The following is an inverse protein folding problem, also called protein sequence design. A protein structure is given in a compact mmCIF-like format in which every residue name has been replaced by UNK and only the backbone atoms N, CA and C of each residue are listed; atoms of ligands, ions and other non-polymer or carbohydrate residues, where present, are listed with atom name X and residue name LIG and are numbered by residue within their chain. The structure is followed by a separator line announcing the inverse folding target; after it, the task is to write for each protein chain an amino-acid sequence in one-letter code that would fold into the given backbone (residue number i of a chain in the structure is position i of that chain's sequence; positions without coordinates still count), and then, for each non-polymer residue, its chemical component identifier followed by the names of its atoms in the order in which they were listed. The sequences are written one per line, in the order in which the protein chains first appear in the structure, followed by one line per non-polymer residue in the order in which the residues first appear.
data_IF_471922955245
#
_entry.id   IF_471922955245
#
_cell.length_a   1.000
_cell.length_b   1.000
_cell.length_c   1.000
_cell.angle_alpha   90.00
_cell.angle_beta   90.00
_cell.angle_gamma   90.00
#
_symmetry.space_group_name_H-M   'P 1'
#
loop_
_entity.id
_entity.type
_entity.pdbx_description
1 polymer ?
#
# COMPACT_ATOMS: atom_id res chain seq x y z
N UNK A 1 -4.68 31.13 15.53
CA UNK A 1 -6.26 30.71 15.21
C UNK A 1 -6.48 30.48 13.89
N UNK A 2 -6.27 31.19 13.05
CA UNK A 2 -6.63 30.13 11.41
C UNK A 2 -5.84 29.12 11.05
N UNK A 3 -5.01 29.17 11.29
CA UNK A 3 -4.10 28.14 10.48
C UNK A 3 -4.39 26.77 11.69
N UNK A 4 -4.68 26.94 12.63
CA UNK A 4 -5.05 25.57 13.21
C UNK A 4 -6.25 24.79 13.04
N UNK A 5 -7.46 25.82 12.10
CA UNK A 5 -9.19 25.36 11.72
C UNK A 5 -8.68 24.76 10.50
N UNK A 6 -7.36 25.16 9.76
CA UNK A 6 -7.23 24.71 8.08
C UNK A 6 -6.94 23.56 8.57
N UNK A 7 -5.62 23.19 9.46
CA UNK A 7 -4.81 22.30 9.75
C UNK A 7 -5.79 20.85 10.21
N UNK A 8 -6.88 21.38 11.21
CA UNK A 8 -8.20 20.52 11.66
C UNK A 8 -8.85 20.16 10.57
N UNK A 9 -9.46 20.91 9.75
CA UNK A 9 -10.32 20.89 8.21
C UNK A 9 -9.03 19.65 7.25
N UNK A 10 -7.99 19.98 7.00
CA UNK A 10 -6.85 18.63 5.98
C UNK A 10 -6.95 17.47 6.90
N UNK A 11 -7.03 17.69 8.05
CA UNK A 11 -6.58 16.16 8.82
C UNK A 11 -8.03 15.08 8.78
N UNK A 12 -9.11 16.05 9.02
CA UNK A 12 -10.58 15.22 8.44
C UNK A 12 -10.81 15.00 7.02
N UNK A 13 -10.36 15.82 6.06
CA UNK A 13 -10.50 15.31 4.72
C UNK A 13 -9.73 14.15 4.22
N UNK A 14 -8.59 14.06 5.02
CA UNK A 14 -7.42 12.97 4.99
C UNK A 14 -8.04 11.88 5.26
N UNK A 15 -9.09 12.10 6.66
CA UNK A 15 -9.34 10.73 7.48
C UNK A 15 -10.62 10.28 6.43
N UNK A 16 -11.81 10.73 5.89
CA UNK A 16 -12.45 10.75 5.53
C UNK A 16 -11.56 10.12 3.70
N UNK A 17 -11.21 10.83 3.13
CA UNK A 17 -10.26 9.94 2.12
C UNK A 17 -9.92 8.80 2.38
N UNK A 18 -9.28 8.51 3.55
CA UNK A 18 -8.65 7.08 4.36
C UNK A 18 -9.64 6.26 4.07
N UNK A 19 -10.67 6.48 4.64
CA UNK A 19 -12.33 5.70 4.74
C UNK A 19 -12.55 5.23 3.53
N UNK A 20 -12.86 6.33 2.54
CA UNK A 20 -13.60 5.95 1.29
C UNK A 20 -12.69 4.84 0.45
N UNK A 21 -11.31 5.32 -0.16
CA UNK A 21 -10.42 4.18 -0.31
C UNK A 21 -10.67 2.86 0.63
N UNK A 22 -10.63 2.67 1.81
CA UNK A 22 -10.57 1.13 2.10
C UNK A 22 -12.03 0.96 1.72
N UNK A 23 -13.18 1.65 1.57
CA UNK A 23 -14.16 1.01 1.80
C UNK A 23 -14.85 0.66 0.15
N UNK A 24 -13.72 1.48 -0.83
CA UNK A 24 -13.66 1.37 -2.74
C UNK A 24 -12.99 0.02 -2.79
N UNK A 25 -11.95 -0.15 -1.62
CA UNK A 25 -11.01 -0.76 -2.37
C UNK A 25 -11.68 -2.63 -1.67
N UNK A 26 -12.42 -2.77 -0.73
CA UNK A 26 -12.64 -3.65 0.16
C UNK A 26 -14.08 -4.15 -0.85
N UNK A 27 -14.73 -2.89 -1.73
CA UNK A 27 -16.13 -3.74 -2.17
C UNK A 27 -15.64 -4.16 -3.78
N UNK A 28 -14.31 -3.54 -4.34
CA UNK A 28 -13.90 -4.12 -5.45
C UNK A 28 -13.37 -5.96 -5.22
N UNK A 29 -12.10 -5.80 -4.10
CA UNK A 29 -12.17 -7.72 -3.63
C UNK A 29 -13.57 -7.83 -3.39
N UNK A 30 -14.93 -7.83 -2.75
CA UNK A 30 -15.98 -8.92 -2.83
C UNK A 30 -16.57 -8.94 -4.26
N UNK A 31 -16.17 -8.23 -4.90
CA UNK A 31 -16.70 -8.07 -6.66
C UNK A 31 -15.85 -9.26 -7.32
N UNK A 32 -14.46 -9.42 -7.21
CA UNK A 32 -13.49 -9.66 -7.64
C UNK A 32 -13.67 -11.25 -7.31
N UNK A 33 -13.89 -11.85 -5.91
CA UNK A 33 -14.07 -12.58 -5.32
C UNK A 33 -15.27 -13.36 -5.71
N UNK A 34 -16.45 -12.81 -5.69
CA UNK A 34 -17.56 -13.12 -6.26
C UNK A 34 -17.37 -13.49 -7.71
N UNK A 35 -16.66 -12.94 -8.67
CA UNK A 35 -16.17 -13.16 -9.87
C UNK A 35 -15.57 -14.71 -10.22
N UNK A 36 -14.73 -14.44 -9.14
CA UNK A 36 -13.49 -16.07 -9.36
C UNK A 36 -14.57 -17.01 -8.90
N UNK A 37 -15.39 -17.01 -8.19
CA UNK A 37 -16.48 -18.26 -7.56
C UNK A 37 -17.44 -18.63 -8.41
N UNK A 38 -18.12 -17.61 -9.17
CA UNK A 38 -19.19 -18.20 -10.22
C UNK A 38 -18.63 -18.32 -11.20
N UNK A 39 -17.52 -17.85 -11.99
CA UNK A 39 -16.90 -18.78 -13.19
C UNK A 39 -15.38 -19.65 -12.63
N UNK A 40 -15.71 -20.25 -11.17
CA UNK A 40 -14.64 -21.30 -10.96
C UNK A 40 -13.14 -20.72 -11.48
N UNK A 41 -12.55 -19.92 -11.59
CA UNK A 41 -11.43 -19.13 -11.96
C UNK A 41 -10.09 -19.76 -11.09
N UNK A 42 -9.52 -20.17 -11.55
CA UNK A 42 -8.17 -20.42 -11.19
C UNK A 42 -7.21 -19.28 -10.64
N UNK A 43 -6.50 -19.41 -10.00
CA UNK A 43 -5.40 -17.65 -9.47
C UNK A 43 -4.50 -17.74 -10.71
N UNK A 44 -3.96 -19.17 -11.29
CA UNK A 44 -3.20 -19.08 -12.54
C UNK A 44 -3.47 -18.45 -13.83
N UNK A 45 -5.58 -18.17 -13.99
CA UNK A 45 -6.10 -17.68 -15.31
C UNK A 45 -6.17 -16.37 -15.15
N UNK A 46 -6.34 -16.13 -13.52
CA UNK A 46 -6.08 -14.44 -13.07
C UNK A 46 -5.22 -14.07 -13.05
N UNK A 47 -3.68 -14.68 -12.77
CA UNK A 47 -2.39 -13.85 -12.66
C UNK A 47 -1.58 -14.06 -13.31
N UNK A 48 -2.05 -14.98 -14.19
CA UNK A 48 -0.83 -15.78 -15.37
C UNK A 48 0.20 -16.75 -14.59
N UNK A 49 0.95 -16.99 -15.79
CA UNK A 49 2.21 -17.95 -15.50
C UNK A 49 3.06 -16.91 -14.97
N UNK A 50 3.56 -17.15 -13.64
CA UNK A 50 4.01 -16.19 -12.39
C UNK A 50 3.99 -15.70 -11.44
N UNK A 51 2.56 -16.53 -11.23
CA UNK A 51 1.36 -16.23 -9.99
C UNK A 51 2.88 -16.38 -8.43
N UNK A 52 3.20 -17.29 -8.78
CA UNK A 52 4.95 -17.95 -7.54
C UNK A 52 5.25 -16.34 -7.62
N UNK A 53 6.11 -16.06 -8.36
CA UNK A 53 7.01 -15.04 -8.41
C UNK A 53 6.72 -13.87 -8.11
N UNK A 54 5.28 -13.14 -9.06
CA UNK A 54 4.62 -11.88 -8.63
C UNK A 54 4.38 -11.81 -7.03
N UNK A 55 3.72 -13.05 -6.32
CA UNK A 55 3.48 -13.18 -5.05
C UNK A 55 4.30 -13.26 -4.50
N UNK A 56 6.01 -13.72 -4.80
CA UNK A 56 6.68 -13.41 -3.61
C UNK A 56 7.09 -11.75 -3.65
N UNK A 57 6.98 -11.09 -4.92
CA UNK A 57 7.34 -9.55 -5.01
C UNK A 57 6.57 -8.63 -4.43
N UNK A 58 5.10 -9.14 -4.05
CA UNK A 58 4.07 -8.49 -3.51
C UNK A 58 3.48 -8.86 -2.23
N UNK A 59 4.18 -9.88 -1.31
CA UNK A 59 4.34 -10.50 -0.02
C UNK A 59 5.54 -10.38 0.69
N UNK A 60 6.69 -9.66 -0.28
CA UNK A 60 7.82 -8.91 0.35
C UNK A 60 7.19 -7.25 0.52
N UNK A 61 6.54 -7.09 1.68
CA UNK A 61 5.74 -6.14 2.10
C UNK A 61 7.11 -5.18 2.67
N UNK A 62 6.60 -4.04 1.76
CA UNK A 62 7.34 -2.56 2.18
C UNK A 62 8.05 -2.68 3.60
N UNK A 63 9.46 -3.11 3.61
CA UNK A 63 10.25 -2.79 4.12
C UNK A 63 10.84 -1.54 5.32
N UNK A 64 10.37 -0.42 4.45
CA UNK A 64 11.18 0.55 4.63
C UNK A 64 10.12 1.96 4.82
N UNK A 65 10.13 3.03 5.58
CA UNK A 65 8.82 3.77 4.56
C UNK A 65 9.61 5.05 6.35
N UNK A 66 9.11 6.05 5.06
CA UNK A 66 10.35 7.81 5.08
C UNK A 66 9.19 8.01 6.44
N UNK A 67 9.95 8.62 7.84
CA UNK A 67 8.66 9.05 8.45
C UNK A 67 8.14 10.65 8.16
N UNK A 68 9.02 11.76 7.16
CA UNK A 68 8.41 12.73 6.95
C UNK A 68 7.33 12.39 5.68
N UNK A 69 7.34 11.98 4.60
CA UNK A 69 6.35 11.67 3.58
C UNK A 69 5.25 10.78 3.40
N UNK A 70 5.59 9.58 4.23
CA UNK A 70 5.19 8.42 4.58
C UNK A 70 5.67 7.51 2.87
N UNK A 71 6.26 8.40 2.44
CA UNK A 71 6.74 7.03 1.38
C UNK A 71 7.24 5.74 1.07
N UNK A 72 6.87 4.59 0.74
CA UNK A 72 7.52 3.27 1.05
C UNK A 72 8.31 2.57 0.17
N UNK A 73 9.27 2.05 0.44
CA UNK A 73 10.20 1.20 0.02
C UNK A 73 10.44 -0.48 -0.08
N UNK A 74 10.80 -1.14 -0.88
CA UNK A 74 10.37 -2.95 -0.76
C UNK A 74 12.22 -2.87 -0.03
N UNK A 75 13.48 -2.11 0.05
CA UNK A 75 14.70 -2.30 0.06
C UNK A 75 15.29 -3.15 -1.11
N UNK A 76 14.56 -3.46 -2.48
CA UNK A 76 15.50 -3.68 -3.66
C UNK A 76 15.14 -2.69 -4.32
N UNK A 77 16.30 -2.74 -5.40
CA UNK A 77 16.31 -1.58 -6.24
C UNK A 77 16.91 -0.46 -5.98
N UNK A 78 17.08 0.63 -7.00
CA UNK A 78 17.51 2.00 -6.48
C UNK A 78 17.22 2.31 -5.75
N UNK A 79 17.80 2.85 -4.40
CA UNK A 79 17.37 3.47 -2.68
C UNK A 79 16.69 4.76 -3.65
N UNK A 80 15.72 5.21 -2.78
CA UNK A 80 15.11 6.83 -2.94
C UNK A 80 15.86 7.48 -2.24
N UNK A 81 16.08 8.72 -2.39
CA UNK A 81 16.75 9.85 -1.90
C UNK A 81 16.66 9.91 -0.36
N UNK A 82 15.33 10.05 -0.24
CA UNK A 82 15.10 9.81 1.58
C UNK A 82 15.99 8.55 2.22
N UNK A 83 16.66 7.57 1.68
CA UNK A 83 17.01 6.74 2.38
C UNK A 83 18.06 6.28 2.13
N UNK A 84 18.69 6.60 0.73
CA UNK A 84 19.59 6.86 -0.06
C UNK A 84 21.42 7.19 1.35
N UNK A 85 22.16 6.81 1.24
CA UNK A 85 23.08 6.93 1.88
C UNK A 85 22.86 6.88 3.51
N UNK A 86 21.77 6.96 4.13
CA UNK A 86 21.39 7.28 5.40
C UNK A 86 21.29 5.76 6.34
N UNK A 87 21.36 5.10 7.85
CA UNK A 87 21.38 4.44 8.30
C UNK A 87 19.64 3.76 8.18
N UNK A 88 19.26 2.82 7.24
CA UNK A 88 18.17 1.90 7.02
C UNK A 88 17.84 1.97 8.23
N UNK A 89 18.02 1.12 9.22
CA UNK A 89 17.65 0.91 10.80
C UNK A 89 16.53 2.27 10.93
N UNK A 90 16.81 3.27 11.08
CA UNK A 90 16.06 4.42 11.31
C UNK A 90 14.41 4.28 10.46
N UNK A 91 14.44 3.59 9.48
CA UNK A 91 13.23 4.05 8.37
C UNK A 91 12.54 2.62 8.21
N UNK A 92 12.93 1.59 9.09
CA UNK A 92 12.18 -0.01 8.94
C UNK A 92 10.76 0.17 9.78
N UNK A 93 10.09 -0.45 8.64
CA UNK A 93 8.77 -0.83 9.33
C UNK A 93 8.97 -1.95 10.48
N UNK A 94 8.63 -1.67 11.86
CA UNK A 94 8.19 -2.66 12.93
C UNK A 94 7.11 -2.54 12.73
N UNK A 95 6.21 -3.58 11.83
CA UNK A 95 4.84 -3.55 12.41
C UNK A 95 4.88 -4.55 14.36
#
# INVERSE_FOLDING_TARGET
MQLQKLQAQLAELDRRIRVARRRERQAALVQVRQLVTDHALTAREIFGQGYSDRVKLFTMGTKYRDPATGATWSGRGRAPAWIAGRDRAAFLIRD
#
